data_IF_127071965272
#
_entry.id   IF_127071965272
#
_cell.length_a   1.000
_cell.length_b   1.000
_cell.length_c   1.000
_cell.angle_alpha   90.00
_cell.angle_beta   90.00
_cell.angle_gamma   90.00
#
_symmetry.space_group_name_H-M   'P 1'
#
loop_
_entity.id
_entity.type
_entity.pdbx_description
1 polymer ?
#
# COMPACT_ATOMS: atom_id res chain seq x y z
N UNK A 1 -18.57 -4.97 3.04
CA UNK A 1 -19.20 -5.54 2.28
C UNK A 1 -17.44 -6.65 1.97
N UNK A 2 -17.31 -7.16 1.13
CA UNK A 2 -15.82 -7.58 0.72
C UNK A 2 -15.53 -7.49 -0.55
N UNK A 3 -14.14 -6.86 -0.50
CA UNK A 3 -13.24 -6.45 -1.72
C UNK A 3 -12.32 -7.51 -2.43
N UNK A 4 -12.14 -7.61 -3.45
CA UNK A 4 -10.76 -8.56 -3.95
C UNK A 4 -9.69 -7.60 -4.47
N UNK A 5 -8.53 -8.57 -4.33
CA UNK A 5 -7.46 -8.19 -5.00
C UNK A 5 -6.81 -9.05 -5.66
N UNK A 6 -5.79 -8.41 -6.55
CA UNK A 6 -4.78 -9.26 -7.24
C UNK A 6 -3.41 -8.74 -7.63
N UNK A 7 -2.34 -9.35 -7.89
CA UNK A 7 -1.24 -9.19 -8.07
C UNK A 7 -1.69 -8.99 -9.81
N UNK A 8 -0.61 -8.33 -10.87
CA UNK A 8 -0.48 -8.27 -12.32
C UNK A 8 -0.73 -9.58 -12.84
N UNK A 9 -0.38 -11.02 -12.43
CA UNK A 9 0.17 -12.20 -13.26
C UNK A 9 -1.49 -12.93 -12.66
N UNK A 10 -2.37 -12.24 -11.54
CA UNK A 10 -3.14 -13.33 -10.91
C UNK A 10 -3.23 -14.11 -10.16
N UNK A 11 -1.25 -14.88 -10.09
CA UNK A 11 -0.96 -15.48 -9.31
C UNK A 11 -1.03 -15.43 -7.72
N UNK A 12 -1.47 -14.25 -6.96
CA UNK A 12 -1.67 -13.98 -5.48
C UNK A 12 -2.97 -13.53 -5.60
N UNK A 13 -3.67 -13.72 -5.08
CA UNK A 13 -5.41 -13.35 -4.94
C UNK A 13 -5.51 -13.41 -3.55
N UNK A 14 -6.73 -11.92 -2.69
CA UNK A 14 -6.47 -11.28 -1.69
C UNK A 14 -8.25 -11.10 -1.39
N UNK A 15 -8.82 -11.69 -0.40
CA UNK A 15 -9.93 -11.18 0.20
C UNK A 15 -9.87 -10.43 1.41
N UNK A 16 -10.61 -8.96 1.20
CA UNK A 16 -10.50 -7.99 2.66
C UNK A 16 -11.94 -8.33 3.02
N UNK A 17 -12.26 -8.43 3.95
CA UNK A 17 -13.28 -8.94 4.85
C UNK A 17 -13.76 -7.64 5.93
N UNK A 18 -13.83 -6.48 5.18
CA UNK A 18 -13.45 -5.21 6.00
C UNK A 18 -14.35 -3.77 5.07
N UNK A 19 -14.55 -2.83 5.22
CA UNK A 19 -14.33 -1.81 4.38
C UNK A 19 -13.35 -1.27 4.67
N UNK A 20 -13.51 -0.28 3.16
CA UNK A 20 -11.56 0.39 2.98
C UNK A 20 -11.36 1.33 3.84
N UNK A 21 -10.59 1.57 4.75
CA UNK A 21 -9.96 2.85 5.31
C UNK A 21 -9.41 3.78 4.18
N UNK A 22 -9.51 5.16 4.58
CA UNK A 22 -8.99 6.14 3.63
C UNK A 22 -7.76 6.39 3.00
N UNK A 23 -7.41 6.58 1.86
CA UNK A 23 -6.42 6.10 1.17
C UNK A 23 -5.39 7.43 1.76
N UNK A 24 -3.99 6.82 1.85
CA UNK A 24 -2.62 7.92 1.79
C UNK A 24 -1.62 7.70 0.92
N UNK A 25 -1.43 8.65 0.41
CA UNK A 25 -0.04 9.06 -0.66
C UNK A 25 0.87 8.63 0.56
N UNK A 26 2.09 8.29 0.17
CA UNK A 26 3.78 8.14 0.63
C UNK A 26 4.63 8.77 -0.69
N UNK A 27 5.56 9.80 -0.81
CA UNK A 27 5.79 10.62 -1.96
C UNK A 27 7.75 10.14 -1.37
N UNK A 28 7.79 9.22 -0.72
CA UNK A 28 9.27 9.02 -0.52
C UNK A 28 9.59 7.99 -1.43
N UNK A 29 11.52 8.59 -1.41
CA UNK A 29 12.06 7.59 -2.29
C UNK A 29 11.89 6.48 -2.48
N UNK A 30 11.91 5.56 -1.16
CA UNK A 30 11.53 3.94 -1.07
C UNK A 30 10.27 3.50 -1.84
N UNK A 31 9.47 4.35 -1.74
CA UNK A 31 8.13 4.05 -2.24
C UNK A 31 7.93 4.27 -4.00
N UNK A 32 8.45 5.47 -4.25
CA UNK A 32 8.61 5.64 -5.25
C UNK A 32 9.34 4.38 -6.43
N UNK A 33 11.06 4.24 -5.86
CA UNK A 33 11.56 3.27 -6.06
C UNK A 33 10.83 1.65 -6.33
N UNK A 34 10.37 1.22 -5.11
CA UNK A 34 9.17 0.47 -4.58
C UNK A 34 8.10 0.11 -5.75
N UNK A 35 7.69 1.13 -6.04
CA UNK A 35 6.03 0.89 -7.02
C UNK A 35 6.86 1.52 -8.50
N UNK A 36 7.70 1.80 -8.74
CA UNK A 36 7.81 2.23 -10.08
C UNK A 36 7.24 3.50 -10.36
N UNK A 37 6.70 4.43 -9.47
CA UNK A 37 5.85 5.77 -9.98
C UNK A 37 5.96 6.94 -8.94
N UNK A 38 5.10 7.95 -9.05
CA UNK A 38 5.45 9.11 -8.54
C UNK A 38 5.53 9.24 -6.93
N UNK A 39 4.54 8.65 -6.40
CA UNK A 39 3.94 7.84 -4.94
C UNK A 39 3.93 6.59 -4.87
N UNK A 40 3.24 6.02 -3.87
CA UNK A 40 2.50 4.76 -3.58
C UNK A 40 1.18 5.19 -2.94
N UNK A 41 0.30 4.69 -3.36
CA UNK A 41 -0.90 5.12 -2.47
C UNK A 41 -1.42 3.52 -1.67
N UNK A 42 -1.36 3.84 -0.60
CA UNK A 42 -1.84 2.64 0.53
C UNK A 42 -3.37 2.91 1.31
N UNK A 43 -4.23 1.40 1.39
CA UNK A 43 -5.22 1.43 2.40
C UNK A 43 -4.20 0.94 3.96
N UNK A 44 -4.78 1.19 4.90
CA UNK A 44 -4.63 0.23 6.18
C UNK A 44 -6.03 -0.94 5.81
N UNK A 45 -5.52 -2.29 6.15
CA UNK A 45 -6.14 -3.38 6.96
C UNK A 45 -5.66 -4.15 7.57
N UNK A 46 -6.73 -4.35 8.55
CA UNK A 46 -6.19 -5.52 10.01
C UNK A 46 -5.99 -6.91 9.49
N UNK A 47 -4.79 -7.21 9.52
CA UNK A 47 -4.83 -8.82 8.93
C UNK A 47 -5.20 -10.00 9.58
N UNK A 48 -6.53 -9.82 10.55
CA UNK A 48 -7.87 -10.28 10.67
C UNK A 48 -8.49 -10.23 9.22
N UNK A 49 -8.55 -9.14 8.53
CA UNK A 49 -9.61 -8.89 7.66
C UNK A 49 -9.04 -8.86 6.18
N UNK A 50 -7.83 -9.58 6.32
CA UNK A 50 -7.29 -9.80 5.34
C UNK A 50 -7.21 -11.79 4.84
N UNK A 51 -8.02 -11.83 4.01
CA UNK A 51 -7.34 -13.19 3.49
C UNK A 51 -6.42 -13.31 2.40
N UNK A 52 -5.54 -14.41 2.38
CA UNK A 52 -5.04 -14.97 0.92
C UNK A 52 -5.79 -15.79 0.67
N UNK A 53 -6.58 -15.70 -0.42
CA UNK A 53 -7.00 -16.71 -1.21
C UNK A 53 -6.67 -17.35 -2.40
N UNK A 54 -5.88 -17.19 -2.78
CA UNK A 54 -4.44 -17.70 -3.85
C UNK A 54 -3.11 -17.24 -3.78
N UNK A 55 -2.09 -18.16 -3.66
CA UNK A 55 -0.75 -17.80 -4.48
C UNK A 55 -0.20 -17.30 -3.16
N UNK A 56 0.05 -17.96 -1.52
CA UNK A 56 1.01 -17.50 -0.82
C UNK A 56 2.06 -17.90 -0.69
N UNK A 57 2.74 -18.83 -1.52
CA UNK A 57 3.82 -19.52 -2.04
C UNK A 57 4.60 -18.42 -2.96
N UNK A 58 3.91 -17.75 -3.13
CA UNK A 58 4.20 -17.00 -4.75
C UNK A 58 4.61 -15.24 -3.90
N UNK A 59 4.29 -15.06 -2.85
CA UNK A 59 4.64 -13.68 -1.94
C UNK A 59 6.46 -14.10 -1.48
N UNK A 60 6.84 -12.97 -1.40
CA UNK A 60 7.86 -13.02 -1.38
C UNK A 60 8.12 -11.58 -0.43
N UNK A 61 9.62 -11.65 0.26
CA UNK A 61 9.18 -10.57 1.55
C UNK A 61 10.82 -9.96 1.32
N UNK A 62 11.15 -8.72 1.38
CA UNK A 62 12.43 -7.68 1.06
C UNK A 62 11.93 -7.10 2.77
N UNK A 63 13.24 -6.93 3.32
CA UNK A 63 13.25 -5.95 4.46
C UNK A 63 13.56 -4.42 4.52
N UNK A 64 13.02 -3.52 4.16
CA UNK A 64 13.53 -2.05 3.67
C UNK A 64 14.06 -1.44 4.82
N UNK A 65 14.32 -1.75 5.97
CA UNK A 65 14.39 -1.78 7.43
C UNK A 65 14.36 -2.78 8.37
N UNK A 66 14.75 -2.74 9.59
CA UNK A 66 15.02 -3.69 10.85
C UNK A 66 13.63 -3.84 11.03
N UNK A 67 12.68 -2.72 10.91
CA UNK A 67 11.21 -2.64 11.19
C UNK A 67 10.03 -2.63 10.31
N UNK A 68 10.56 -2.52 8.91
CA UNK A 68 9.80 -2.66 7.70
C UNK A 68 10.03 -3.84 6.42
N UNK A 69 8.67 -4.31 6.23
CA UNK A 69 9.19 -5.30 5.80
C UNK A 69 8.09 -5.26 4.02
N UNK A 70 8.52 -5.51 3.19
CA UNK A 70 7.66 -5.21 2.11
C UNK A 70 7.53 -6.92 1.66
N UNK A 71 6.18 -6.68 0.98
CA UNK A 71 5.64 -8.26 0.67
C UNK A 71 4.90 -7.72 -1.12
N UNK A 72 5.75 -8.55 -1.87
CA UNK A 72 5.31 -8.86 -3.31
C UNK A 72 5.18 -9.99 -4.22
N UNK A 73 4.60 -9.98 -5.21
CA UNK A 73 4.55 -11.26 -5.94
C UNK A 73 5.60 -11.15 -6.51
N UNK A 74 6.58 -12.65 -6.13
CA UNK A 74 7.84 -12.97 -6.96
C UNK A 74 7.97 -13.69 -8.37
N UNK A 75 6.64 -13.45 -8.59
CA UNK A 75 6.48 -13.89 -10.32
C UNK A 75 6.27 -12.43 -11.12
N UNK A 76 5.30 -11.74 -11.11
CA UNK A 76 5.43 -10.19 -11.71
C UNK A 76 5.48 -9.01 -10.76
N UNK A 77 6.42 -9.37 -9.70
CA UNK A 77 6.71 -7.89 -9.16
C UNK A 77 5.84 -6.88 -8.95
N UNK A 78 4.73 -7.10 -8.54
CA UNK A 78 3.45 -6.58 -7.91
C UNK A 78 3.71 -6.51 -6.70
N UNK A 79 3.92 -4.95 -5.94
CA UNK A 79 3.98 -4.72 -4.93
C UNK A 79 2.58 -5.00 -4.45
N UNK A 80 2.38 -5.77 -3.31
CA UNK A 80 1.42 -6.43 -2.76
C UNK A 80 1.09 -5.73 -1.15
N UNK A 81 1.67 -5.57 0.15
CA UNK A 81 1.89 -4.81 1.31
C UNK A 81 3.14 -4.20 1.98
N UNK A 82 3.15 -3.63 2.73
CA UNK A 82 4.10 -3.70 3.60
C UNK A 82 3.49 -3.33 4.90
N UNK A 83 4.29 -3.96 6.08
CA UNK A 83 3.87 -3.96 7.25
C UNK A 83 5.11 -3.50 7.97
N UNK A 84 4.98 -3.21 9.50
CA UNK A 84 5.69 -2.62 10.39
C UNK A 84 5.66 -4.03 11.64
N UNK A 85 6.85 -4.24 12.07
CA UNK A 85 7.07 -5.13 13.38
C UNK A 85 6.46 -5.01 14.48
N UNK A 86 6.61 -3.14 14.78
CA UNK A 86 6.01 -2.08 15.92
C UNK A 86 4.33 -2.11 15.50
N UNK A 87 3.70 -2.86 14.83
CA UNK A 87 2.45 -2.69 14.02
C UNK A 87 1.92 -3.62 13.56
N UNK A 88 2.50 -5.18 13.97
CA UNK A 88 2.27 -6.46 13.58
C UNK A 88 0.54 -6.65 13.03
N UNK A 89 -0.52 -6.18 13.44
CA UNK A 89 -1.48 -6.34 13.65
C UNK A 89 -2.65 -5.52 12.12
N UNK A 90 -1.64 -4.53 11.46
CA UNK A 90 -1.80 -3.78 10.19
C UNK A 90 -1.07 -3.89 8.79
N UNK A 91 -1.26 -4.39 8.15
CA UNK A 91 -0.93 -4.16 6.81
C UNK A 91 -1.19 -2.31 6.08
N UNK A 92 -0.28 -2.16 4.99
CA UNK A 92 -0.58 -1.44 4.17
C UNK A 92 -0.78 -1.71 2.92
N UNK A 93 -1.55 -2.40 2.48
CA UNK A 93 -2.17 -2.88 1.07
C UNK A 93 -2.15 -1.86 -0.15
N UNK A 94 -1.41 -2.26 -1.27
CA UNK A 94 -1.72 -1.47 -2.46
C UNK A 94 -2.90 -1.31 -2.64
N UNK A 95 -3.40 -0.09 -3.22
CA UNK A 95 -4.78 0.23 -3.53
C UNK A 95 -4.72 0.26 -4.63
N UNK A 96 -3.56 -0.18 -5.64
CA UNK A 96 -3.82 -0.52 -7.46
C UNK A 96 -3.97 -2.23 -7.57
N UNK A 97 -4.12 -2.46 -6.68
CA UNK A 97 -4.27 -4.26 -6.67
C UNK A 97 -6.05 -4.83 -6.26
N UNK A 98 -6.67 -4.01 -5.77
CA UNK A 98 -8.17 -3.94 -5.56
C UNK A 98 -8.47 -3.64 -6.86
N UNK A 99 -9.93 -4.95 -7.12
CA UNK A 99 -10.48 -5.13 -8.45
C UNK A 99 -11.49 -4.45 -8.55
N UNK A 100 -12.26 -3.90 -7.36
CA UNK A 100 -13.41 -3.25 -7.45
C UNK A 100 -13.25 -1.82 -7.25
N UNK A 101 -14.15 -0.82 -8.03
CA UNK A 101 -14.11 0.54 -7.88
C UNK A 101 -14.01 1.00 -6.29
N UNK A 102 -12.83 2.09 -6.41
CA UNK A 102 -12.76 2.24 -5.07
C UNK A 102 -12.98 4.26 -4.92
N UNK A 103 -14.21 4.14 -4.12
CA UNK A 103 -15.01 4.96 -3.79
C UNK A 103 -14.41 5.62 -2.71
N UNK A 104 -13.22 5.41 -1.77
CA UNK A 104 -13.11 5.66 -0.89
C UNK A 104 -11.55 6.73 -0.99
N UNK A 105 -12.01 8.17 -0.18
CA UNK A 105 -11.11 9.26 -0.15
C UNK A 105 -9.27 9.08 -0.54
N UNK A 106 -8.73 10.14 -0.78
CA UNK A 106 -7.01 10.15 -0.42
C UNK A 106 -7.46 11.40 0.92
N UNK A 107 -6.76 11.29 1.97
CA UNK A 107 -6.86 11.97 2.85
C UNK A 107 -5.77 12.34 3.50
N UNK A 108 -4.56 11.88 2.83
CA UNK A 108 -3.15 12.90 2.70
C UNK A 108 -2.32 11.89 2.30
N UNK A 109 -1.04 13.30 2.06
CA UNK A 109 0.16 12.73 2.07
C UNK A 109 1.34 13.38 2.79
N UNK A 110 2.07 12.27 2.66
CA UNK A 110 3.43 11.72 3.50
C UNK A 110 4.66 12.09 2.34
N UNK A 111 6.09 12.82 3.37
CA UNK A 111 6.59 13.07 2.74
C UNK A 111 7.15 13.81 1.58
N UNK A 112 5.63 15.33 1.40
CA UNK A 112 6.03 15.87 0.50
C UNK A 112 7.08 16.12 0.05
N UNK A 113 7.87 16.71 0.64
CA UNK A 113 9.42 17.03 0.67
C UNK A 113 10.19 16.25 -0.27
N UNK A 114 9.74 15.16 -0.35
CA UNK A 114 10.41 14.20 -1.50
C UNK A 114 9.53 13.74 -2.32
N UNK A 115 8.35 14.93 -3.24
CA UNK A 115 7.83 14.66 -4.25
C UNK A 115 8.68 14.83 -5.86
N UNK A 116 7.62 14.26 -6.67
CA UNK A 116 8.18 14.69 -7.92
C UNK A 116 8.05 15.93 -8.53
N UNK A 117 8.62 16.74 -8.72
CA UNK A 117 8.07 17.55 -9.53
C UNK A 117 7.18 17.68 -10.73
N UNK A 118 7.34 16.70 -11.35
CA UNK A 118 6.70 16.41 -12.94
C UNK A 118 5.30 15.65 -12.38
N UNK A 119 4.81 15.38 -10.99
CA UNK A 119 3.09 14.86 -10.70
C UNK A 119 3.32 16.43 -9.37
N UNK A 120 2.36 16.95 -10.12
CA UNK A 120 1.76 17.80 -8.80
C UNK A 120 0.89 17.38 -7.72
N UNK A 121 0.87 17.61 -6.38
CA UNK A 121 -0.92 17.04 -5.90
C UNK A 121 -2.07 18.17 -6.19
N UNK A 122 -3.29 17.41 -6.93
CA UNK A 122 -4.24 18.39 -7.17
C UNK A 122 -5.32 18.16 -6.36
N UNK A 123 -5.41 17.70 -4.94
CA UNK A 123 -6.26 17.38 -3.89
C UNK A 123 -6.15 18.64 -3.09
N UNK A 124 -6.92 18.37 -1.89
CA UNK A 124 -6.97 19.05 -0.51
C UNK A 124 -6.48 18.36 0.45
N UNK A 125 -6.17 17.19 0.48
CA UNK A 125 -5.90 16.17 1.38
C UNK A 125 -4.77 16.92 2.04
N UNK A 126 -4.61 16.22 3.43
CA UNK A 126 -3.46 16.92 4.33
C UNK A 126 -1.93 16.62 4.11
N UNK A 127 -1.19 17.45 3.70
CA UNK A 127 0.32 17.41 3.52
C UNK A 127 1.10 16.88 4.42
N UNK A 128 1.55 15.89 5.04
CA UNK A 128 2.83 15.84 5.98
C UNK A 128 4.20 16.53 5.21
N UNK A 129 4.84 17.23 5.57
CA UNK A 129 6.85 17.61 4.75
C UNK A 129 7.47 16.19 5.12
N UNK A 130 7.54 15.30 6.05
CA UNK A 130 8.48 14.63 6.20
C UNK A 130 8.07 13.56 7.05
N UNK A 131 6.62 13.19 6.64
CA UNK A 131 5.77 12.07 7.15
C UNK A 131 5.01 11.84 7.83
N UNK A 132 3.94 11.10 8.11
CA UNK A 132 2.49 11.41 9.16
C UNK A 132 3.20 11.34 10.42
N UNK A 133 3.19 12.70 11.28
CA UNK A 133 3.37 12.12 12.86
C UNK A 133 2.18 11.35 13.33
N UNK A 134 2.74 10.22 14.07
CA UNK A 134 1.76 9.24 14.59
C UNK A 134 0.90 10.27 15.66
N UNK A 135 -0.91 10.25 15.04
CA UNK A 135 -1.43 10.21 16.47
C UNK A 135 -1.47 8.79 17.05
#
# INVERSE_FOLDING_TARGET
MAYTASCLCNGVQLRINAELEPIMVCHCKQCQKAQGAAFAAITQVQKSDLEIVQGENLLQAYFASPNKKRVFCKTCGSPVWSERLDKPDVVRLRVGLINEEISTPVISHAFVNSQVKWYPICDTAHQYPNGVENP
#
